data_IF_418524575883
#
_entry.id   IF_418524575883
#
_cell.length_a   1.000
_cell.length_b   1.000
_cell.length_c   1.000
_cell.angle_alpha   90.00
_cell.angle_beta   90.00
_cell.angle_gamma   90.00
#
_symmetry.space_group_name_H-M   'P 1'
#
loop_
_entity.id
_entity.type
_entity.pdbx_description
1 polymer ?
#
# COMPACT_ATOMS: atom_id res chain seq x y z
N UNK A 1 -19.27 -1.80 10.59
CA UNK A 1 -18.77 -1.77 9.41
C UNK A 1 -18.62 -3.02 9.08
N UNK A 2 -19.49 -3.42 7.61
CA UNK A 2 -19.30 -4.64 7.37
C UNK A 2 -18.17 -5.00 6.57
N UNK A 3 -17.45 -5.92 6.93
CA UNK A 3 -16.39 -6.22 6.07
C UNK A 3 -16.84 -6.96 4.97
N UNK A 4 -15.90 -7.23 3.61
CA UNK A 4 -15.89 -7.68 2.10
C UNK A 4 -16.59 -8.80 1.97
N UNK A 5 -17.31 -9.42 1.93
CA UNK A 5 -17.54 -11.05 1.35
C UNK A 5 -15.88 -11.45 0.86
N UNK A 6 -15.97 -12.80 1.32
CA UNK A 6 -14.92 -13.62 0.03
C UNK A 6 -15.24 -13.17 -1.45
N UNK A 7 -14.33 -13.27 -1.53
CA UNK A 7 -14.66 -13.47 -3.47
C UNK A 7 -15.01 -11.93 -4.14
N UNK A 8 -15.52 -10.94 -3.12
CA UNK A 8 -15.45 -9.84 -3.65
C UNK A 8 -14.02 -9.22 -3.64
N UNK A 9 -13.92 -8.21 -4.69
CA UNK A 9 -13.21 -6.99 -5.33
C UNK A 9 -13.21 -5.97 -4.24
N UNK A 10 -12.40 -5.44 -3.87
CA UNK A 10 -11.87 -4.10 -3.11
C UNK A 10 -12.89 -2.86 -4.16
N UNK A 11 -12.44 -2.99 -5.01
CA UNK A 11 -13.25 -2.20 -5.96
C UNK A 11 -14.84 -2.37 -6.10
N UNK A 12 -15.65 -3.17 -5.81
CA UNK A 12 -17.11 -3.36 -5.75
C UNK A 12 -17.06 -1.80 -4.73
N UNK A 13 -16.38 -1.39 -3.76
CA UNK A 13 -17.00 -0.26 -2.94
C UNK A 13 -16.13 1.13 -3.55
N UNK A 14 -16.36 1.81 -4.78
CA UNK A 14 -16.39 3.04 -5.30
C UNK A 14 -16.70 4.16 -4.29
N UNK A 15 -16.27 5.13 -3.81
CA UNK A 15 -17.05 6.14 -2.96
C UNK A 15 -17.18 5.86 -1.82
N UNK A 16 -16.41 4.73 -1.23
CA UNK A 16 -16.65 4.46 0.23
C UNK A 16 -14.55 4.63 0.67
N UNK A 17 -14.45 4.12 1.64
CA UNK A 17 -12.66 4.40 2.16
C UNK A 17 -12.00 3.62 1.29
N UNK A 18 -11.60 4.80 0.53
CA UNK A 18 -10.17 4.59 -0.64
C UNK A 18 -9.23 3.85 -0.16
N UNK A 19 -8.23 3.29 -0.90
CA UNK A 19 -7.34 2.17 -0.53
C UNK A 19 -6.20 3.32 -0.62
N UNK A 20 -5.60 3.76 0.25
CA UNK A 20 -4.60 4.68 -0.12
C UNK A 20 -3.16 3.98 0.22
N UNK A 21 -2.63 4.49 -0.68
CA UNK A 21 -1.25 3.93 -0.83
C UNK A 21 -0.31 5.23 -0.74
N UNK A 22 0.99 4.87 0.42
CA UNK A 22 1.80 5.80 0.69
C UNK A 22 2.97 5.87 0.13
N UNK A 23 3.59 6.33 -0.92
CA UNK A 23 5.36 5.87 -1.26
C UNK A 23 6.11 6.82 -0.33
N UNK A 24 7.08 6.31 0.24
CA UNK A 24 7.45 7.03 1.53
C UNK A 24 9.34 7.01 0.92
N UNK A 25 9.68 8.11 0.98
CA UNK A 25 11.32 8.41 0.52
C UNK A 25 12.16 8.42 1.55
N UNK A 26 13.16 7.34 1.82
CA UNK A 26 13.64 7.27 2.86
C UNK A 26 15.34 7.50 2.40
N UNK A 27 16.34 8.22 3.40
CA UNK A 27 17.67 8.07 3.05
C UNK A 27 18.08 6.37 3.25
N UNK A 28 19.02 5.97 2.32
CA UNK A 28 19.72 4.51 2.65
C UNK A 28 20.06 4.56 3.98
N UNK A 29 19.68 3.78 5.10
CA UNK A 29 20.31 4.33 6.39
C UNK A 29 20.11 3.31 6.94
N UNK A 30 21.08 2.17 7.58
CA UNK A 30 20.87 1.12 8.51
C UNK A 30 20.08 1.69 9.99
N UNK A 31 19.05 0.45 9.78
CA UNK A 31 18.08 0.65 11.30
C UNK A 31 16.85 1.67 10.88
N UNK A 32 16.82 1.93 9.47
CA UNK A 32 15.35 2.93 9.57
C UNK A 32 14.38 2.15 9.62
N UNK A 33 14.23 1.34 8.67
CA UNK A 33 12.89 0.77 8.62
C UNK A 33 12.77 -0.01 9.59
N UNK A 34 13.08 -0.72 10.47
CA UNK A 34 12.93 -0.77 12.12
C UNK A 34 12.55 0.13 12.99
N UNK A 35 13.49 1.24 12.27
CA UNK A 35 12.83 2.45 13.40
C UNK A 35 11.46 3.04 12.91
N UNK A 36 10.95 2.80 11.67
CA UNK A 36 9.42 3.27 11.09
C UNK A 36 8.67 2.48 11.25
N UNK A 37 9.45 1.24 11.04
CA UNK A 37 8.11 0.34 12.07
C UNK A 37 7.48 0.59 13.42
N UNK A 38 8.53 1.02 14.34
CA UNK A 38 8.69 1.12 15.96
C UNK A 38 7.48 2.27 15.71
N UNK A 39 7.53 3.06 15.40
CA UNK A 39 6.88 4.53 15.52
C UNK A 39 5.51 4.02 14.55
N UNK A 40 5.56 3.60 13.99
CA UNK A 40 3.78 2.86 13.18
C UNK A 40 3.06 2.47 14.89
N UNK A 41 3.71 1.34 15.41
CA UNK A 41 3.22 0.86 16.32
C UNK A 41 3.10 1.78 17.64
N UNK A 42 4.04 2.68 17.67
CA UNK A 42 3.58 3.57 18.82
C UNK A 42 2.50 4.41 18.32
N UNK A 43 1.92 4.78 17.46
CA UNK A 43 0.63 5.29 17.20
C UNK A 43 -0.20 4.16 16.88
N UNK A 44 -0.24 2.99 16.97
CA UNK A 44 -1.16 2.43 16.27
C UNK A 44 -1.76 2.20 15.06
N UNK A 45 -1.02 2.48 14.03
CA UNK A 45 -1.13 2.26 12.71
C UNK A 45 -0.79 1.13 12.21
N UNK A 46 -0.96 0.09 11.74
CA UNK A 46 -0.49 -1.36 11.13
C UNK A 46 -0.30 -1.52 9.44
N UNK A 47 0.26 -1.96 9.43
CA UNK A 47 0.69 -2.30 7.87
C UNK A 47 -0.35 -3.25 7.12
N UNK A 48 -0.71 -3.21 6.10
CA UNK A 48 -1.65 -3.78 5.49
C UNK A 48 -0.93 -4.25 4.48
N UNK A 49 0.00 -3.77 4.03
CA UNK A 49 0.61 -4.22 2.52
C UNK A 49 1.98 -3.04 2.45
N UNK A 50 3.34 -4.01 2.11
CA UNK A 50 4.19 -2.91 1.96
C UNK A 50 5.21 -3.68 0.69
N UNK A 51 5.80 -2.67 0.80
CA UNK A 51 6.98 -3.15 -0.71
C UNK A 51 8.16 -2.07 -0.58
N UNK A 52 8.97 -2.56 -0.51
CA UNK A 52 10.50 -1.56 -0.46
C UNK A 52 11.57 -1.98 -1.63
N UNK A 53 12.12 -0.75 -2.19
CA UNK A 53 12.67 -0.86 -3.49
C UNK A 53 13.91 -0.17 -2.70
N UNK A 54 14.83 -0.85 -3.05
CA UNK A 54 16.02 -0.45 -2.42
C UNK A 54 17.51 0.32 -3.49
N UNK A 55 17.79 1.56 -3.38
CA UNK A 55 18.58 1.96 -4.47
C UNK A 55 20.21 2.11 -3.33
N UNK A 56 20.65 2.05 -4.44
CA UNK A 56 22.37 2.88 -3.71
C UNK A 56 22.30 3.97 -3.17
N UNK A 57 21.30 4.82 -3.21
CA UNK A 57 21.04 5.98 -2.79
C UNK A 57 20.10 6.66 -1.81
N UNK A 58 18.93 5.54 -1.90
CA UNK A 58 17.66 6.03 -1.13
C UNK A 58 17.11 4.49 -1.13
N UNK A 59 15.61 4.34 -0.65
CA UNK A 59 14.88 3.35 -0.21
C UNK A 59 13.27 4.24 -0.57
N UNK A 60 12.63 3.27 -1.69
CA UNK A 60 11.32 3.97 -1.87
C UNK A 60 10.74 2.72 -1.29
N UNK A 61 9.73 2.97 -0.28
CA UNK A 61 8.74 2.44 0.43
C UNK A 61 7.46 2.54 0.01
N UNK A 62 6.67 1.34 -0.56
CA UNK A 62 4.90 1.45 -0.51
C UNK A 62 4.52 0.79 0.28
N UNK A 63 3.63 1.95 0.93
CA UNK A 63 2.90 0.95 2.12
C UNK A 63 1.60 1.46 1.90
N UNK A 64 0.63 0.50 2.60
CA UNK A 64 -0.77 0.56 2.77
C UNK A 64 -0.74 0.43 4.50
N UNK A 65 -1.41 2.04 5.10
CA UNK A 65 -1.74 1.38 6.20
C UNK A 65 -3.38 1.65 5.93
N UNK A 66 -3.69 0.89 7.87
CA UNK A 66 -5.17 0.79 7.89
C UNK A 66 -5.52 2.11 8.07
N UNK A 67 -5.33 3.20 8.42
CA UNK A 67 -5.18 4.63 9.01
C UNK A 67 -4.48 5.83 8.11
N UNK A 68 -4.59 5.79 7.21
CA UNK A 68 -3.97 6.72 6.45
C UNK A 68 -3.90 7.92 6.93
N UNK A 69 -5.00 8.48 7.92
CA UNK A 69 -4.73 10.16 8.49
C UNK A 69 -3.94 10.33 9.26
N UNK A 70 -3.61 9.01 10.45
CA UNK A 70 -3.26 9.08 11.46
C UNK A 70 -1.91 8.82 10.80
N UNK A 71 -1.36 8.06 9.40
CA UNK A 71 0.04 7.84 8.94
C UNK A 71 0.38 9.17 8.42
N UNK A 72 -0.63 10.01 7.73
CA UNK A 72 0.24 11.08 7.33
C UNK A 72 0.36 12.02 8.30
N UNK A 73 -0.23 12.45 9.15
CA UNK A 73 0.37 12.67 10.39
C UNK A 73 1.17 12.70 11.09
N UNK A 74 1.78 11.45 11.53
CA UNK A 74 3.30 10.95 11.23
C UNK A 74 4.19 11.06 10.86
N UNK A 75 3.61 11.23 9.84
CA UNK A 75 4.96 11.77 8.70
C UNK A 75 5.22 12.70 8.74
N UNK A 76 3.98 14.34 8.55
CA UNK A 76 4.10 15.03 9.00
C UNK A 76 5.20 15.93 10.05
N UNK A 77 4.68 14.87 11.30
CA UNK A 77 5.27 15.42 12.43
C UNK A 77 7.00 14.85 12.53
N UNK A 78 7.47 14.29 11.52
CA UNK A 78 8.54 13.50 11.66
C UNK A 78 9.44 13.62 10.07
N UNK A 79 8.55 14.89 9.68
CA UNK A 79 9.58 15.41 8.46
C UNK A 79 9.98 14.62 7.22
N UNK A 80 9.25 13.48 7.20
CA UNK A 80 9.35 12.37 6.22
C UNK A 80 8.63 12.90 5.06
N UNK A 81 9.15 12.70 3.73
CA UNK A 81 8.81 12.78 2.43
C UNK A 81 8.40 11.58 1.96
N UNK A 82 6.82 12.24 1.51
CA UNK A 82 6.19 11.00 1.20
C UNK A 82 4.79 11.58 0.18
N UNK A 83 4.42 10.83 -0.46
CA UNK A 83 2.95 11.35 -1.65
C UNK A 83 1.86 9.66 -1.15
N UNK A 84 0.97 10.69 -1.67
CA UNK A 84 -0.11 9.39 -1.45
C UNK A 84 -0.74 9.12 -2.85
N UNK A 85 -1.82 7.87 -2.78
CA UNK A 85 -2.09 7.90 -4.33
C UNK A 85 -3.20 6.74 -3.81
N UNK A 86 -4.39 6.66 -4.22
CA UNK A 86 -5.28 6.10 -4.45
C UNK A 86 -4.56 4.51 -5.08
N UNK A 87 -5.07 3.91 -5.19
CA UNK A 87 -4.71 2.05 -5.44
C UNK A 87 -5.87 1.14 -5.55
N UNK A 88 -5.66 0.19 -6.37
CA UNK A 88 -6.81 -0.76 -6.62
C UNK A 88 -6.27 -1.98 -6.07
N UNK A 89 -7.04 -2.51 -5.01
CA UNK A 89 -6.87 -3.84 -4.05
C UNK A 89 -7.85 -4.93 -4.25
N UNK A 90 -7.22 -5.72 -5.14
CA UNK A 90 -8.60 -6.91 -5.57
C UNK A 90 -7.66 -8.31 -4.45
N UNK A 91 -9.26 -8.63 -4.48
CA UNK A 91 -8.94 -10.33 -3.65
C UNK A 91 -8.82 -11.15 -4.74
N UNK A 92 -7.73 -11.81 -4.87
CA UNK A 92 -7.26 -12.95 -5.73
C UNK A 92 -7.43 -14.36 -4.77
N UNK A 93 -8.37 -15.64 -5.47
CA UNK A 93 -8.57 -16.98 -4.53
C UNK A 93 -7.30 -17.57 -5.23
N UNK A 94 -6.70 -17.37 -6.73
CA UNK A 94 -6.01 -18.44 -7.71
C UNK A 94 -5.57 -17.63 -7.99
N UNK A 95 -4.33 -18.23 -9.18
CA UNK A 95 -3.85 -17.66 -10.22
C UNK A 95 -4.73 -17.78 -12.12
N UNK A 96 -5.83 -18.26 -11.58
CA UNK A 96 -7.10 -17.95 -12.97
C UNK A 96 -6.99 -16.31 -12.59
N UNK A 97 -7.89 -16.37 -11.23
CA UNK A 97 -8.68 -14.85 -11.26
C UNK A 97 -7.10 -14.05 -11.12
N UNK A 98 -5.61 -14.06 -11.15
CA UNK A 98 -4.79 -12.74 -11.32
C UNK A 98 -4.90 -12.76 -12.76
N UNK A 99 -4.67 -14.00 -13.91
CA UNK A 99 -4.93 -13.96 -15.14
C UNK A 99 -6.19 -13.34 -15.84
N UNK A 100 -7.51 -13.15 -15.42
CA UNK A 100 -8.49 -12.53 -15.60
C UNK A 100 -8.34 -10.97 -15.32
N UNK A 101 -7.30 -10.82 -14.40
CA UNK A 101 -7.58 -9.17 -13.85
C UNK A 101 -6.45 -8.81 -14.97
N UNK A 102 -5.49 -9.22 -14.80
CA UNK A 102 -4.47 -8.87 -15.55
C UNK A 102 -4.18 -8.57 -17.65
N UNK A 103 -5.73 -9.86 -17.72
CA UNK A 103 -6.52 -9.32 -18.94
C UNK A 103 -7.17 -8.56 -19.28
N UNK A 104 -7.99 -7.95 -18.25
CA UNK A 104 -8.97 -7.01 -18.18
C UNK A 104 -7.90 -5.37 -18.38
N UNK A 105 -7.06 -5.71 -17.25
CA UNK A 105 -6.18 -4.16 -17.23
C UNK A 105 -5.37 -4.44 -18.82
N UNK A 106 -5.27 -5.14 -19.64
CA UNK A 106 -4.40 -5.57 -20.67
C UNK A 106 -5.40 -4.64 -21.72
N UNK A 107 -6.64 -5.34 -21.85
CA UNK A 107 -7.97 -4.87 -22.69
C UNK A 107 -8.24 -3.40 -22.58
N UNK A 108 -7.98 -2.87 -21.26
CA UNK A 108 -8.23 -1.24 -20.68
C UNK A 108 -7.08 -0.79 -21.39
N UNK A 109 -5.97 -1.06 -21.81
CA UNK A 109 -4.90 -0.47 -22.15
C UNK A 109 -3.95 0.28 -20.90
N UNK A 110 -4.04 -0.14 -19.65
CA UNK A 110 -3.45 0.01 -18.56
C UNK A 110 -2.08 -0.74 -18.35
N UNK A 111 -1.17 0.05 -17.85
CA UNK A 111 -0.06 -0.14 -17.78
C UNK A 111 0.30 -0.27 -16.18
N UNK A 112 0.94 -1.92 -15.87
CA UNK A 112 1.19 -1.86 -14.83
C UNK A 112 2.34 -2.14 -14.11
N UNK A 113 2.25 -0.61 -13.24
CA UNK A 113 3.82 -0.15 -13.07
C UNK A 113 4.52 -0.85 -11.71
N UNK A 114 3.45 -1.89 -10.85
CA UNK A 114 4.11 -2.27 -9.40
C UNK A 114 2.67 -3.38 -9.09
N UNK A 115 2.87 -4.55 -8.47
CA UNK A 115 2.28 -4.70 -7.82
C UNK A 115 2.63 -5.56 -6.12
N UNK A 116 1.88 -5.68 -5.31
CA UNK A 116 2.58 -6.59 -4.36
C UNK A 116 1.36 -6.62 -3.55
N UNK A 117 1.39 -7.99 -2.71
CA UNK A 117 0.31 -8.56 -1.96
C UNK A 117 0.02 -7.72 -0.33
N UNK A 118 -1.09 -8.08 -0.02
CA UNK A 118 -0.81 -7.77 1.81
C UNK A 118 -0.20 -8.64 2.37
N UNK A 119 -0.53 -8.26 3.56
CA UNK A 119 0.35 -9.15 4.71
C UNK A 119 -0.65 -9.77 5.40
N UNK A 120 -0.95 -11.00 5.82
CA UNK A 120 -1.84 -11.77 6.43
C UNK A 120 -1.33 -11.83 8.01
#
# INVERSE_FOLDING_TARGET
MSEPKPGKSILSNPGKESIRQFVIYAEHKVGWLNDFVSMLREVDVHILAISVLDTSDSAVIRLIPNYPKDLARLLKSQSITYTERDVLAVELQNEEAMQKVTHSLLRAEINIHYVYPFLH
#
